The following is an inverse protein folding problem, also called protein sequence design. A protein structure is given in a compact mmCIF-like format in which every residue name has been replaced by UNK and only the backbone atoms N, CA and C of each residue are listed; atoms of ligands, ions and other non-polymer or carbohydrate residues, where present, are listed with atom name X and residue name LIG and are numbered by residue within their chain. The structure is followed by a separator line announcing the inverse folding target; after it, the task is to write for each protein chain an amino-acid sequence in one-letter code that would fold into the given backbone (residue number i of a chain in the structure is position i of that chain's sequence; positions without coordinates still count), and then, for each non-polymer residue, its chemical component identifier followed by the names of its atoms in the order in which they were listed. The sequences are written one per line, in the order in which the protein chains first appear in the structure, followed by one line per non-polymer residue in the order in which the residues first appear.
data_IF_007403150458
#
_entry.id   IF_007403150458
#
_cell.length_a   1.000
_cell.length_b   1.000
_cell.length_c   1.000
_cell.angle_alpha   90.00
_cell.angle_beta   90.00
_cell.angle_gamma   90.00
#
_symmetry.space_group_name_H-M   'P 1'
#
loop_
_entity.id
_entity.type
_entity.pdbx_description
1 polymer ?
#
# COMPACT_ATOMS: atom_id res chain seq x y z
N UNK A 1 27.38 -16.55 -0.12
CA UNK A 1 27.65 -16.49 1.15
C UNK A 1 26.81 -15.43 1.76
N UNK A 2 25.73 -15.51 2.55
CA UNK A 2 25.07 -15.09 3.48
C UNK A 2 25.69 -14.17 4.52
N UNK A 3 25.24 -12.87 4.59
CA UNK A 3 26.04 -12.01 5.27
C UNK A 3 25.14 -11.04 6.19
N UNK A 4 23.53 -11.59 5.82
CA UNK A 4 22.91 -10.39 7.08
C UNK A 4 21.55 -12.03 7.22
N UNK A 5 20.47 -11.67 7.76
CA UNK A 5 19.35 -12.21 8.11
C UNK A 5 18.41 -10.96 8.30
N UNK A 6 17.11 -10.95 7.78
CA UNK A 6 15.88 -9.95 7.85
C UNK A 6 15.06 -11.49 8.28
N UNK A 7 14.42 -10.88 9.68
CA UNK A 7 13.58 -12.07 10.26
C UNK A 7 12.08 -11.25 10.39
N UNK A 8 10.97 -11.60 9.66
CA UNK A 8 9.63 -11.35 9.64
C UNK A 8 9.07 -12.07 10.82
N UNK A 9 8.74 -11.27 11.57
CA UNK A 9 7.97 -11.58 12.49
C UNK A 9 6.76 -10.77 12.97
N UNK A 10 5.67 -11.17 13.86
CA UNK A 10 4.26 -9.84 13.97
C UNK A 10 5.28 -9.55 15.47
N UNK A 11 5.94 -9.62 16.36
CA UNK A 11 6.48 -9.43 17.48
C UNK A 11 7.64 -9.15 17.67
N UNK A 12 8.44 -8.65 18.39
CA UNK A 12 9.55 -8.38 18.88
C UNK A 12 9.87 -9.46 19.35
N UNK A 13 11.18 -9.95 19.06
CA UNK A 13 12.04 -11.30 19.57
C UNK A 13 12.82 -10.91 20.59
N UNK A 14 12.99 -12.04 21.03
CA UNK A 14 13.88 -12.40 22.38
C UNK A 14 15.15 -12.51 21.86
N UNK A 15 16.44 -11.90 22.66
CA UNK A 15 17.68 -11.91 22.41
C UNK A 15 18.25 -13.41 21.87
N UNK A 16 17.65 -14.41 22.84
CA UNK A 16 18.24 -15.74 22.48
C UNK A 16 17.48 -16.34 21.25
N UNK A 17 16.57 -15.76 20.12
CA UNK A 17 16.38 -16.19 19.49
C UNK A 17 17.33 -15.47 17.78
N UNK A 18 18.11 -14.31 18.30
CA UNK A 18 18.83 -13.82 17.82
C UNK A 18 20.35 -14.74 17.59
N UNK A 19 20.49 -14.71 19.02
CA UNK A 19 22.05 -15.66 18.37
C UNK A 19 22.09 -17.23 18.35
N UNK A 20 20.58 -17.82 17.88
CA UNK A 20 20.24 -19.01 17.80
C UNK A 20 20.73 -19.01 16.31
N UNK A 21 19.20 -17.86 15.68
CA UNK A 21 19.96 -17.74 14.14
C UNK A 21 21.11 -17.35 13.76
N UNK A 22 21.52 -16.51 14.78
CA UNK A 22 23.15 -16.68 13.77
C UNK A 22 24.21 -17.35 13.75
N UNK A 23 23.77 -18.60 15.03
CA UNK A 23 24.82 -19.68 14.78
C UNK A 23 24.07 -20.19 13.98
N UNK A 24 23.30 -20.85 13.69
CA UNK A 24 22.19 -21.71 12.63
C UNK A 24 22.79 -20.99 10.71
N UNK A 25 22.74 -19.91 10.81
CA UNK A 25 22.27 -18.90 9.82
C UNK A 25 24.05 -18.82 9.21
N UNK A 26 25.11 -18.65 10.14
CA UNK A 26 26.47 -18.96 10.05
C UNK A 26 26.23 -17.38 9.61
N UNK A 27 26.20 -16.18 10.38
CA UNK A 27 26.07 -14.64 10.43
C UNK A 27 26.36 -14.38 11.76
N UNK A 28 27.18 -13.07 12.11
CA UNK A 28 27.17 -12.84 13.15
C UNK A 28 25.95 -12.00 13.78
N UNK A 29 26.09 -12.36 15.00
CA UNK A 29 24.73 -11.99 15.77
C UNK A 29 24.45 -10.36 15.26
N UNK A 30 25.05 -9.97 15.04
CA UNK A 30 24.50 -8.20 15.04
C UNK A 30 24.17 -7.96 13.43
N UNK A 31 24.18 -8.63 12.25
CA UNK A 31 24.03 -8.80 11.18
C UNK A 31 22.49 -9.81 11.08
N UNK A 32 21.54 -9.76 12.67
CA UNK A 32 20.39 -10.57 12.47
C UNK A 32 19.29 -9.43 12.89
N UNK A 33 18.65 -8.94 11.99
CA UNK A 33 17.72 -8.36 12.13
C UNK A 33 16.42 -8.18 11.65
N UNK A 34 15.46 -8.07 12.93
CA UNK A 34 14.28 -8.37 13.21
C UNK A 34 13.07 -6.99 12.22
N UNK A 35 12.15 -7.84 11.06
CA UNK A 35 11.52 -6.84 10.45
C UNK A 35 10.04 -7.17 11.20
N UNK A 36 9.51 -6.64 12.15
CA UNK A 36 8.73 -6.69 12.57
C UNK A 36 7.25 -6.25 11.55
N UNK A 37 5.72 -6.75 11.95
CA UNK A 37 4.41 -5.98 11.42
C UNK A 37 4.13 -4.65 11.98
N UNK A 38 4.46 -3.79 10.76
CA UNK A 38 3.93 -2.48 11.53
C UNK A 38 2.41 -2.32 11.16
N UNK A 39 1.83 -0.97 11.51
CA UNK A 39 0.56 -0.28 11.05
C UNK A 39 0.12 -0.28 9.48
N UNK A 40 1.64 0.28 8.71
CA UNK A 40 1.69 0.71 7.68
C UNK A 40 3.21 0.14 7.19
N UNK A 41 3.47 0.27 6.08
CA UNK A 41 4.93 -0.34 5.31
C UNK A 41 5.57 0.75 5.36
N UNK A 42 5.31 2.26 5.36
CA UNK A 42 6.13 3.04 5.32
C UNK A 42 6.65 3.54 6.56
N UNK A 43 6.21 2.75 7.77
CA UNK A 43 7.08 3.08 8.61
C UNK A 43 8.61 1.97 9.25
N UNK A 44 8.47 0.82 7.99
CA UNK A 44 10.06 -0.27 7.99
C UNK A 44 11.11 0.77 7.29
N UNK A 45 11.41 2.05 6.91
CA UNK A 45 12.32 2.27 6.48
C UNK A 45 13.61 3.17 8.34
N UNK A 46 12.02 3.44 8.73
CA UNK A 46 12.90 3.94 10.44
C UNK A 46 13.03 2.64 11.09
N UNK A 47 12.51 1.86 11.42
CA UNK A 47 12.52 0.79 12.08
C UNK A 47 14.07 0.00 11.51
N UNK A 48 13.68 -0.24 10.60
CA UNK A 48 15.13 -0.88 9.94
C UNK A 48 16.83 -0.11 10.69
N UNK A 49 16.09 1.10 10.32
CA UNK A 49 17.56 2.48 10.70
C UNK A 49 17.80 2.43 12.69
N UNK A 50 17.08 2.34 13.07
CA UNK A 50 16.58 1.76 14.21
C UNK A 50 17.37 0.71 14.91
N UNK A 51 17.25 -0.41 13.88
CA UNK A 51 17.88 -1.59 13.90
C UNK A 51 19.20 -1.66 13.57
N UNK A 52 19.97 -0.28 13.22
CA UNK A 52 21.03 -0.24 12.45
C UNK A 52 21.30 -0.81 11.22
N UNK A 53 20.66 -1.30 10.34
CA UNK A 53 20.41 -2.31 9.53
C UNK A 53 21.56 -1.49 8.28
N UNK A 54 21.20 -0.21 8.03
CA UNK A 54 22.34 1.11 7.07
C UNK A 54 23.78 0.87 7.10
N UNK A 55 24.30 0.48 8.31
CA UNK A 55 25.29 0.27 8.89
C UNK A 55 25.40 -0.98 9.08
N UNK A 56 25.03 -1.97 9.16
CA UNK A 56 25.47 -3.26 8.74
C UNK A 56 25.66 -3.88 7.72
N UNK A 57 24.52 -3.23 6.31
CA UNK A 57 24.81 -3.31 5.18
C UNK A 57 25.88 -2.66 4.26
N UNK A 58 26.35 -1.47 5.16
CA UNK A 58 27.63 -0.72 4.47
C UNK A 58 28.79 -1.94 4.99
N UNK A 59 28.72 -1.81 5.97
CA UNK A 59 30.01 -2.86 6.17
C UNK A 59 30.12 -4.17 6.16
N UNK A 60 29.33 -4.87 5.70
CA UNK A 60 29.11 -6.64 4.89
C UNK A 60 29.51 -6.03 3.46
N UNK A 61 28.96 -5.55 2.66
CA UNK A 61 29.47 -5.14 1.36
C UNK A 61 30.87 -3.53 1.36
N UNK A 62 31.72 -3.71 1.83
CA UNK A 62 32.99 -2.69 2.17
C UNK A 62 32.82 -1.76 1.71
N UNK A 63 31.37 -0.66 2.07
CA UNK A 63 31.31 0.20 1.62
C UNK A 63 31.60 1.21 2.71
N UNK A 64 32.51 2.16 2.68
CA UNK A 64 33.07 3.22 3.27
C UNK A 64 31.85 4.61 3.38
N UNK A 65 31.35 4.95 4.47
CA UNK A 65 30.37 6.06 4.53
C UNK A 65 30.59 6.33 6.08
N UNK A 66 30.56 7.52 6.04
CA UNK A 66 30.32 8.41 7.44
C UNK A 66 29.33 9.25 7.64
N UNK A 67 28.45 9.27 6.86
CA UNK A 67 27.09 9.46 6.19
C UNK A 67 26.24 9.01 6.70
N UNK A 68 24.99 9.68 8.04
CA UNK A 68 23.81 9.13 8.54
C UNK A 68 22.84 9.11 7.50
N UNK A 69 21.82 8.24 7.17
CA UNK A 69 20.71 8.80 6.50
C UNK A 69 19.91 8.89 7.37
N UNK A 70 19.29 10.75 6.48
CA UNK A 70 18.37 11.80 7.11
C UNK A 70 16.90 10.88 6.61
N UNK A 71 15.84 10.70 7.09
CA UNK A 71 14.61 9.98 6.90
C UNK A 71 14.08 11.86 7.37
N UNK A 72 14.37 12.69 7.51
CA UNK A 72 13.37 13.80 8.33
C UNK A 72 11.91 13.85 7.09
N UNK A 73 12.25 13.77 6.14
CA UNK A 73 10.99 13.91 4.89
C UNK A 73 10.48 12.84 5.06
N UNK A 74 10.68 11.25 5.60
CA UNK A 74 10.41 10.19 5.59
C UNK A 74 9.12 10.14 7.14
N UNK A 75 9.81 10.84 7.97
CA UNK A 75 8.79 11.14 9.44
C UNK A 75 8.31 11.86 8.86
N UNK A 76 8.31 13.60 8.46
CA UNK A 76 7.09 14.06 8.42
C UNK A 76 6.10 13.90 7.27
N UNK A 77 6.25 12.72 6.00
CA UNK A 77 4.71 11.97 5.81
C UNK A 77 4.35 10.77 6.21
N UNK A 78 5.42 10.74 7.53
CA UNK A 78 4.58 9.69 8.36
C UNK A 78 3.71 10.56 9.63
N UNK A 79 3.95 11.41 9.57
CA UNK A 79 2.89 12.17 10.75
C UNK A 79 1.60 12.43 9.61
N UNK A 80 1.90 12.88 8.66
CA UNK A 80 0.75 13.01 8.19
C UNK A 80 -0.05 11.66 7.98
N UNK A 81 0.60 10.94 7.82
CA UNK A 81 -0.17 9.35 7.47
C UNK A 81 -0.92 9.46 8.72
N UNK A 82 -0.38 9.50 9.58
CA UNK A 82 -0.96 9.31 10.98
C UNK A 82 -2.16 10.25 11.56
N UNK A 83 -1.67 11.40 11.19
CA UNK A 83 -2.96 12.62 11.79
C UNK A 83 -3.87 13.23 10.41
N UNK A 84 -4.14 12.04 10.07
CA UNK A 84 -5.73 12.09 8.65
C UNK A 84 -7.03 12.63 9.83
N UNK A 85 -7.44 13.47 9.03
CA UNK A 85 -8.74 14.00 9.87
C UNK A 85 -9.66 14.18 9.06
N UNK A 86 -9.67 13.40 7.85
CA UNK A 86 -11.15 13.57 6.82
C UNK A 86 -10.93 12.21 6.67
N UNK A 87 -12.32 11.85 6.61
CA UNK A 87 -12.40 10.12 5.57
C UNK A 87 -13.08 10.13 3.96
N UNK A 88 -12.76 9.35 3.40
CA UNK A 88 -13.25 9.50 1.99
C UNK A 88 -13.74 8.15 1.79
N UNK A 89 -14.83 7.80 0.78
CA UNK A 89 -15.22 6.39 0.45
C UNK A 89 -14.89 6.76 -0.95
N UNK A 90 -13.93 5.80 -1.77
CA UNK A 90 -13.91 5.51 -3.27
C UNK A 90 -14.45 3.82 -3.73
N UNK A 91 -15.42 4.27 -5.02
CA UNK A 91 -15.78 2.57 -5.32
C UNK A 91 -14.75 2.55 -6.64
N UNK A 92 -13.81 1.47 -6.28
CA UNK A 92 -13.08 0.92 -7.32
C UNK A 92 -14.07 0.12 -7.87
N UNK A 93 -14.43 0.39 -9.18
CA UNK A 93 -15.51 -0.81 -10.12
C UNK A 93 -14.64 -1.28 -11.21
N UNK A 94 -14.21 -2.39 -10.93
CA UNK A 94 -13.26 -3.22 -11.39
C UNK A 94 -13.89 -5.01 -12.09
N UNK A 95 -12.97 -5.55 -12.80
CA UNK A 95 -13.62 -6.75 -13.19
C UNK A 95 -12.61 -7.82 -12.26
N UNK A 96 -11.83 -7.61 -11.25
CA UNK A 96 -10.88 -8.93 -10.36
C UNK A 96 -10.93 -7.87 -9.40
N UNK A 97 -12.04 -7.35 -8.74
CA UNK A 97 -11.90 -7.30 -7.14
C UNK A 97 -12.07 -7.92 -5.76
N UNK A 98 -12.29 -8.93 -6.18
CA UNK A 98 -12.31 -10.49 -5.69
C UNK A 98 -10.42 -10.69 -5.72
N UNK A 99 -9.68 -10.40 -6.22
CA UNK A 99 -8.38 -10.19 -5.84
C UNK A 99 -7.44 -8.95 -6.19
N UNK A 100 -7.69 -8.25 -5.03
CA UNK A 100 -7.91 -6.96 -4.25
C UNK A 100 -6.38 -6.66 -4.98
N UNK A 101 -5.21 -7.66 -4.84
CA UNK A 101 -3.26 -7.29 -5.42
C UNK A 101 -3.15 -7.11 -7.23
N UNK A 102 -4.25 -7.68 -7.89
CA UNK A 102 -4.78 -6.54 -9.35
C UNK A 102 -4.80 -5.54 -9.28
N UNK A 103 -5.06 -4.77 -8.03
CA UNK A 103 -5.44 -3.32 -8.43
C UNK A 103 -4.78 -2.74 -7.19
N UNK A 104 -3.56 -3.33 -6.65
CA UNK A 104 -2.85 -2.63 -5.33
C UNK A 104 -2.39 -1.58 -5.42
N UNK A 105 -1.71 -1.07 -7.17
CA UNK A 105 -1.22 -0.20 -7.39
C UNK A 105 -1.95 1.29 -7.30
N UNK A 106 -3.27 0.77 -8.03
CA UNK A 106 -4.48 2.20 -8.34
C UNK A 106 -5.03 1.82 -6.48
N UNK A 107 -5.24 0.85 -5.45
CA UNK A 107 -4.95 0.77 -3.98
C UNK A 107 -4.26 2.58 -3.14
N UNK A 108 -2.72 1.88 -3.26
CA UNK A 108 -1.72 2.43 -3.27
C UNK A 108 -1.73 4.25 -3.29
N UNK A 109 -2.31 4.24 -4.81
CA UNK A 109 -2.48 5.89 -5.33
C UNK A 109 -3.77 6.53 -5.06
N UNK A 110 -4.37 5.98 -4.45
CA UNK A 110 -5.96 6.64 -3.84
C UNK A 110 -5.48 6.87 -2.90
N UNK A 111 -4.77 5.93 -1.67
CA UNK A 111 -3.90 6.09 -0.44
C UNK A 111 -3.37 7.44 -0.11
N UNK A 112 -2.11 7.11 -0.82
CA UNK A 112 -0.85 8.17 -1.89
C UNK A 112 -1.75 9.60 -1.66
N UNK A 113 -2.89 9.58 -2.30
CA UNK A 113 -3.70 10.90 -2.89
C UNK A 113 -4.16 11.50 -0.94
N UNK A 114 -4.90 10.52 -0.81
CA UNK A 114 -5.00 10.64 0.96
C UNK A 114 -4.35 11.02 1.60
N UNK A 115 -2.54 10.52 1.93
CA UNK A 115 -2.25 11.37 2.55
C UNK A 115 -1.53 12.75 2.54
N UNK A 116 -1.87 13.38 1.26
CA UNK A 116 -1.81 14.49 0.68
C UNK A 116 -2.58 15.34 1.15
N UNK A 117 -4.18 14.69 1.09
CA UNK A 117 -5.39 15.55 1.50
C UNK A 117 -5.56 15.62 2.73
N UNK A 118 -4.67 14.64 3.98
CA UNK A 118 -5.25 14.62 5.05
C UNK A 118 -6.22 13.49 5.72
N UNK A 119 -6.87 12.90 4.06
CA UNK A 119 -7.62 12.03 4.21
C UNK A 119 -7.67 10.31 4.48
N UNK A 120 -8.30 9.54 5.17
CA UNK A 120 -8.34 8.42 4.98
C UNK A 120 -9.02 7.53 3.82
N UNK A 121 -8.61 7.47 2.78
CA UNK A 121 -9.32 6.73 2.00
C UNK A 121 -9.85 5.27 2.21
N UNK A 122 -10.63 4.77 2.26
CA UNK A 122 -11.64 3.82 2.16
C UNK A 122 -12.23 3.24 0.61
N UNK A 123 -11.79 2.33 0.17
CA UNK A 123 -11.79 1.56 -1.21
C UNK A 123 -12.91 0.57 -1.01
N UNK A 124 -14.19 0.76 -1.26
CA UNK A 124 -15.44 0.17 -1.71
C UNK A 124 -14.93 -0.93 -2.83
N UNK A 125 -14.74 -1.82 -2.99
CA UNK A 125 -14.90 -2.53 -4.15
C UNK A 125 -15.68 -3.06 -4.83
N UNK A 126 -15.85 -2.97 -6.14
CA UNK A 126 -17.57 -3.19 -6.72
C UNK A 126 -17.17 -3.45 -7.91
N UNK A 127 -17.75 -4.62 -7.88
CA UNK A 127 -17.54 -5.62 -8.86
C UNK A 127 -18.56 -5.09 -10.53
N UNK A 128 -17.62 -4.86 -11.47
CA UNK A 128 -18.76 -4.24 -12.71
C UNK A 128 -19.68 -5.10 -12.93
N UNK A 129 -19.78 -6.75 -13.00
CA UNK A 129 -20.48 -7.26 -13.36
C UNK A 129 -21.82 -7.31 -12.64
N UNK A 130 -21.35 -6.42 -11.77
CA UNK A 130 -22.88 -6.67 -10.23
C UNK A 130 -23.46 -5.44 -10.70
N UNK A 131 -23.29 -4.85 -11.63
CA UNK A 131 -23.54 -3.17 -11.70
C UNK A 131 -24.60 -3.30 -12.55
N UNK A 132 -25.44 -2.87 -12.34
CA UNK A 132 -27.02 -3.47 -12.81
C UNK A 132 -27.79 -2.26 -12.57
N UNK A 133 -28.89 -1.63 -13.33
CA UNK A 133 -29.78 -0.97 -13.13
C UNK A 133 -30.34 -0.88 -11.32
N UNK A 134 -30.86 -1.75 -11.13
CA UNK A 134 -31.67 -2.41 -10.17
C UNK A 134 -30.53 -2.38 -8.63
N UNK A 135 -28.89 -2.07 -8.92
CA UNK A 135 -27.79 -2.43 -7.85
C UNK A 135 -27.47 -0.97 -7.75
N UNK A 136 -27.26 -0.25 -8.91
CA UNK A 136 -26.33 0.55 -8.87
C UNK A 136 -26.81 1.37 -7.54
N UNK A 137 -27.83 2.36 -7.02
CA UNK A 137 -27.83 3.08 -6.51
C UNK A 137 -27.45 1.94 -4.58
N UNK A 138 -27.39 0.78 -4.81
CA UNK A 138 -27.28 0.25 -3.67
C UNK A 138 -25.42 0.22 -3.42
N UNK A 139 -24.92 0.23 -4.10
CA UNK A 139 -23.64 0.09 -4.54
C UNK A 139 -22.81 1.23 -4.68
N UNK A 140 -23.10 2.27 -4.97
CA UNK A 140 -22.75 3.53 -5.10
C UNK A 140 -23.11 4.79 -5.02
N UNK A 141 -24.43 4.34 -3.86
CA UNK A 141 -24.93 5.64 -3.26
C UNK A 141 -24.71 6.50 -1.90
N UNK A 142 -23.66 5.42 -1.09
CA UNK A 142 -22.82 6.14 -0.27
C UNK A 142 -21.20 6.65 -0.71
N UNK A 143 -20.93 6.55 -1.91
CA UNK A 143 -19.55 7.17 -2.16
C UNK A 143 -19.09 8.61 -1.97
N UNK A 144 -18.02 9.26 -1.71
CA UNK A 144 -17.82 10.27 -2.54
C UNK A 144 -16.79 10.03 -4.01
N UNK A 145 -16.70 9.14 -4.25
CA UNK A 145 -16.11 9.30 -5.64
C UNK A 145 -15.66 7.69 -6.15
N UNK A 146 -15.88 7.85 -7.51
CA UNK A 146 -15.96 6.35 -8.63
C UNK A 146 -14.63 6.81 -9.54
N UNK A 147 -13.75 4.84 -9.11
CA UNK A 147 -12.64 4.89 -10.51
C UNK A 147 -13.07 3.69 -10.72
N UNK A 148 -12.96 3.69 -12.27
CA UNK A 148 -13.16 3.05 -13.56
C UNK A 148 -11.60 2.39 -13.64
N UNK A 149 -10.87 1.56 -13.00
CA UNK A 149 -9.14 1.09 -13.58
C UNK A 149 -9.18 0.34 -15.04
N UNK A 150 -8.66 0.79 -15.53
CA UNK A 150 -7.68 -0.20 -16.66
C UNK A 150 -7.97 -1.54 -16.78
N UNK A 151 -8.30 -1.65 -17.94
CA UNK A 151 -8.50 -3.90 -18.05
C UNK A 151 -8.94 -3.97 -19.70
N UNK A 152 -8.73 -4.86 -20.01
CA UNK A 152 -9.01 -5.50 -21.33
C UNK A 152 -10.00 -6.57 -21.26
N UNK A 153 -10.93 -6.46 -22.90
CA UNK A 153 -11.81 -7.73 -23.06
C UNK A 153 -13.31 -6.81 -22.94
N UNK A 154 -14.25 -7.87 -23.23
CA UNK A 154 -15.56 -7.21 -23.16
C UNK A 154 -16.53 -7.11 -21.96
N UNK A 155 -15.66 -8.18 -20.98
CA UNK A 155 -16.41 -8.20 -19.31
C UNK A 155 -15.91 -6.82 -18.50
N UNK A 156 -18.01 -6.83 -18.15
CA UNK A 156 -18.14 -5.82 -17.39
C UNK A 156 -17.87 -4.56 -18.01
N UNK A 157 -18.38 -4.12 -19.27
CA UNK A 157 -17.98 -3.08 -20.16
C UNK A 157 -19.38 -2.32 -19.64
N UNK A 158 -20.42 -2.85 -19.27
CA UNK A 158 -21.87 -2.32 -19.44
C UNK A 158 -21.95 -1.79 -18.00
N UNK A 159 -21.33 -2.65 -16.77
CA UNK A 159 -20.90 -1.97 -15.44
C UNK A 159 -20.28 -1.05 -15.56
N UNK A 160 -19.56 -0.70 -16.16
CA UNK A 160 -18.56 0.16 -16.23
C UNK A 160 -19.02 1.50 -16.41
N UNK A 161 -19.89 1.35 -17.63
CA UNK A 161 -20.80 2.57 -18.32
C UNK A 161 -21.56 3.08 -17.12
N UNK A 162 -22.61 2.19 -16.76
CA UNK A 162 -23.50 2.25 -15.92
C UNK A 162 -22.63 3.01 -14.59
N UNK A 163 -21.82 2.89 -14.21
CA UNK A 163 -20.87 3.54 -13.14
C UNK A 163 -20.69 5.34 -13.56
N UNK A 164 -19.92 5.41 -15.07
CA UNK A 164 -19.67 6.73 -15.42
C UNK A 164 -20.88 7.44 -15.63
N UNK A 165 -21.96 6.89 -15.73
CA UNK A 165 -23.37 7.26 -16.32
C UNK A 165 -23.95 7.93 -14.30
N UNK A 166 -23.92 6.87 -13.96
CA UNK A 166 -24.36 7.25 -12.36
C UNK A 166 -23.52 8.41 -11.74
N UNK A 167 -22.26 8.42 -11.71
CA UNK A 167 -21.48 9.58 -11.50
C UNK A 167 -21.66 10.79 -12.00
N UNK A 168 -22.36 10.80 -13.47
CA UNK A 168 -22.63 12.17 -14.14
C UNK A 168 -24.11 12.31 -13.72
N UNK A 169 -25.10 11.94 -13.37
CA UNK A 169 -25.87 12.20 -12.85
C UNK A 169 -26.12 11.84 -11.36
N UNK A 170 -25.02 11.84 -10.22
CA UNK A 170 -25.43 12.21 -9.16
C UNK A 170 -24.27 12.95 -8.55
N UNK A 171 -23.23 14.13 -9.60
CA UNK A 171 -22.19 14.69 -9.69
C UNK A 171 -21.44 14.34 -8.48
N UNK A 172 -20.96 13.05 -8.51
CA UNK A 172 -20.10 12.15 -8.18
C UNK A 172 -18.81 11.93 -8.80
N UNK A 173 -17.89 12.99 -7.95
CA UNK A 173 -15.94 12.69 -9.07
C UNK A 173 -16.12 11.47 -9.78
N UNK A 174 -15.48 11.70 -11.33
CA UNK A 174 -15.31 10.02 -11.48
C UNK A 174 -13.73 10.13 -12.25
N UNK A 175 -13.56 9.12 -11.75
CA UNK A 175 -11.91 8.79 -12.66
C UNK A 175 -11.61 7.45 -13.36
N UNK A 176 -12.10 7.93 -14.90
CA UNK A 176 -11.89 6.45 -15.60
C UNK A 176 -10.40 6.26 -16.53
N UNK A 177 -9.68 5.16 -15.82
CA UNK A 177 -8.34 5.08 -16.63
C UNK A 177 -8.09 4.09 -16.99
N UNK A 178 -7.63 4.52 -18.51
CA UNK A 178 -7.83 3.57 -20.19
C UNK A 178 -6.04 3.78 -20.30
N UNK A 179 -5.53 2.31 -20.20
CA UNK A 179 -4.16 2.48 -21.18
C UNK A 179 -5.07 2.41 -22.73
N UNK A 180 -5.11 3.53 -23.75
CA UNK A 180 -5.08 3.75 -24.92
C UNK A 180 -3.90 2.76 -25.55
N UNK A 181 -4.72 1.88 -26.35
CA UNK A 181 -3.51 1.05 -27.26
C UNK A 181 -4.37 1.90 -28.58
N UNK A 182 -2.80 2.58 -28.58
CA UNK A 182 -2.10 2.74 -30.09
C UNK A 182 -2.19 1.59 -31.01
#
# INVERSE_FOLDING_TARGET
RRSSDLLRCDEPLEESIFNKIALFCNVKPDCVIENITLPTLYQAPLMLEKSNFSNVVCRELNIVTDKKPDLSEWEEMLSRINNRTKKCTIALCGKYVALHDAYLSVAEALRHGGYENSADVEIKWVDCELLTKYKVDELLGDVDGILVPGGFGNRGIEGKIMAAKYAREHDIPYLGNRKSVV
#
